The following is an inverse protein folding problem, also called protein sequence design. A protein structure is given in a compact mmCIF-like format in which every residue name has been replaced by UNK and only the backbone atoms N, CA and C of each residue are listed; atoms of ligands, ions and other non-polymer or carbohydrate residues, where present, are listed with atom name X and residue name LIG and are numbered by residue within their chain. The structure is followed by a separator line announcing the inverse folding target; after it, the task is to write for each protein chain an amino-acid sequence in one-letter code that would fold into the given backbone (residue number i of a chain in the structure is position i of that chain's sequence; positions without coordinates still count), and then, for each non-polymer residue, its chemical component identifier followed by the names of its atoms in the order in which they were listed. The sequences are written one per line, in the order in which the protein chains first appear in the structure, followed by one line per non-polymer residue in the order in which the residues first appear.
data_IF_014667173727
#
_entry.id   IF_014667173727
#
_cell.length_a   1.000
_cell.length_b   1.000
_cell.length_c   1.000
_cell.angle_alpha   90.00
_cell.angle_beta   90.00
_cell.angle_gamma   90.00
#
_symmetry.space_group_name_H-M   'P 1'
#
loop_
_entity.id
_entity.type
_entity.pdbx_description
1 polymer ?
#
# COMPACT_ATOMS: atom_id res chain seq x y z
N UNK A 1 -28.00 -61.12 -25.86
CA UNK A 1 -28.91 -60.37 -26.48
C UNK A 1 -28.08 -58.93 -26.34
N UNK A 2 -27.91 -58.31 -27.88
CA UNK A 2 -26.85 -57.77 -27.84
C UNK A 2 -26.71 -56.31 -27.74
N UNK A 3 -25.71 -55.35 -26.96
CA UNK A 3 -25.96 -53.80 -26.87
C UNK A 3 -25.68 -53.53 -28.34
N UNK A 4 -26.55 -52.88 -29.01
CA UNK A 4 -26.11 -51.84 -29.76
C UNK A 4 -25.84 -50.64 -29.66
N UNK A 5 -24.62 -49.96 -29.33
CA UNK A 5 -24.23 -48.90 -29.55
C UNK A 5 -24.47 -48.04 -30.54
N UNK A 6 -25.51 -47.38 -31.55
CA UNK A 6 -25.68 -46.45 -32.49
C UNK A 6 -24.62 -45.71 -32.35
N UNK A 7 -23.75 -45.54 -33.30
CA UNK A 7 -22.90 -44.75 -33.42
C UNK A 7 -23.63 -43.56 -34.21
N UNK A 8 -23.90 -42.48 -33.76
CA UNK A 8 -24.59 -41.48 -34.33
C UNK A 8 -23.42 -40.77 -35.37
N UNK A 9 -23.18 -40.63 -36.77
CA UNK A 9 -22.50 -40.12 -37.34
C UNK A 9 -23.42 -38.83 -37.76
N UNK A 10 -23.48 -38.06 -36.74
CA UNK A 10 -23.64 -36.55 -36.85
C UNK A 10 -22.83 -35.93 -38.26
N UNK A 11 -23.48 -35.38 -39.48
CA UNK A 11 -22.96 -34.88 -40.32
C UNK A 11 -21.91 -33.40 -39.16
N UNK A 12 -20.64 -32.91 -39.80
CA UNK A 12 -19.56 -31.54 -39.52
C UNK A 12 -21.12 -30.33 -39.53
N UNK A 13 -21.93 -30.14 -40.36
CA UNK A 13 -22.90 -29.37 -40.05
C UNK A 13 -23.56 -29.41 -38.98
N UNK A 14 -24.14 -30.45 -38.19
CA UNK A 14 -25.32 -30.78 -37.33
C UNK A 14 -24.03 -30.84 -35.95
N UNK A 15 -23.00 -30.90 -36.19
CA UNK A 15 -21.82 -31.08 -35.07
C UNK A 15 -22.04 -29.07 -34.66
N UNK A 16 -21.77 -28.53 -35.75
CA UNK A 16 -21.35 -27.58 -36.01
C UNK A 16 -22.83 -26.61 -35.14
N UNK A 17 -24.19 -26.73 -35.36
CA UNK A 17 -25.03 -26.81 -35.00
C UNK A 17 -25.50 -26.81 -33.64
N UNK A 18 -25.21 -28.00 -33.06
CA UNK A 18 -25.07 -27.89 -31.94
C UNK A 18 -23.99 -27.79 -31.27
N UNK A 19 -22.96 -27.84 -31.44
CA UNK A 19 -21.64 -26.32 -30.51
C UNK A 19 -22.52 -25.37 -30.41
N UNK A 20 -23.24 -24.46 -31.60
CA UNK A 20 -23.50 -23.47 -31.41
C UNK A 20 -24.82 -23.36 -30.36
N UNK A 21 -25.83 -24.32 -30.56
CA UNK A 21 -26.79 -24.14 -29.44
C UNK A 21 -26.28 -24.60 -28.40
N UNK A 22 -24.80 -25.52 -27.59
CA UNK A 22 -24.81 -25.53 -26.61
C UNK A 22 -24.03 -24.12 -26.15
N UNK A 23 -23.35 -23.29 -27.29
CA UNK A 23 -22.45 -22.34 -26.74
C UNK A 23 -23.74 -21.31 -26.16
N UNK A 24 -24.47 -21.18 -26.73
CA UNK A 24 -25.94 -19.84 -26.93
C UNK A 24 -26.40 -20.19 -25.57
N UNK A 25 -26.81 -21.92 -24.97
CA UNK A 25 -27.48 -22.03 -24.04
C UNK A 25 -26.72 -21.47 -22.80
N UNK A 26 -25.28 -22.62 -22.64
CA UNK A 26 -24.89 -21.74 -21.74
C UNK A 26 -23.35 -21.21 -21.51
N UNK A 27 -23.03 -20.36 -22.65
CA UNK A 27 -22.64 -19.23 -22.70
C UNK A 27 -22.81 -18.01 -21.54
N UNK A 28 -24.20 -17.88 -21.24
CA UNK A 28 -24.83 -16.65 -20.51
C UNK A 28 -24.37 -17.21 -18.92
N UNK A 29 -24.37 -18.56 -18.99
CA UNK A 29 -24.14 -18.94 -17.44
C UNK A 29 -22.67 -19.38 -17.13
N UNK A 30 -21.89 -19.71 -18.21
CA UNK A 30 -20.43 -19.77 -18.22
C UNK A 30 -19.47 -18.27 -17.86
N UNK A 31 -20.20 -16.90 -18.46
CA UNK A 31 -19.87 -15.64 -18.32
C UNK A 31 -20.34 -15.02 -16.53
N UNK A 32 -21.58 -16.30 -16.23
CA UNK A 32 -21.73 -15.73 -14.69
C UNK A 32 -21.15 -16.37 -13.90
N UNK A 33 -20.64 -17.35 -13.85
CA UNK A 33 -19.73 -18.55 -13.23
C UNK A 33 -18.12 -17.49 -13.26
N UNK A 34 -17.64 -17.32 -14.56
CA UNK A 34 -16.31 -16.88 -14.74
C UNK A 34 -16.50 -15.56 -13.50
N UNK A 35 -17.95 -14.55 -13.46
CA UNK A 35 -17.83 -13.40 -12.94
C UNK A 35 -17.99 -13.79 -11.60
N UNK A 36 -18.80 -14.79 -11.08
CA UNK A 36 -18.89 -15.32 -9.72
C UNK A 36 -17.60 -15.59 -9.16
N UNK A 37 -16.86 -16.08 -9.91
CA UNK A 37 -15.44 -16.67 -9.32
C UNK A 37 -14.05 -15.50 -8.96
N UNK A 38 -14.55 -14.35 -10.06
CA UNK A 38 -13.75 -13.37 -9.90
C UNK A 38 -13.99 -12.61 -8.65
N UNK A 39 -15.24 -12.56 -8.41
CA UNK A 39 -16.14 -11.62 -6.93
C UNK A 39 -15.36 -12.83 -5.86
N UNK A 40 -15.21 -13.62 -5.53
CA UNK A 40 -14.81 -14.53 -4.92
C UNK A 40 -13.15 -14.55 -4.21
N UNK A 41 -12.73 -14.57 -5.69
CA UNK A 41 -11.31 -13.86 -5.00
C UNK A 41 -11.01 -12.55 -4.67
N UNK A 42 -11.89 -11.87 -5.32
CA UNK A 42 -11.52 -10.57 -4.40
C UNK A 42 -12.02 -9.99 -3.48
N UNK A 43 -13.05 -11.21 -3.33
CA UNK A 43 -13.62 -10.91 -1.46
C UNK A 43 -12.43 -12.17 -0.55
N UNK A 44 -11.76 -12.63 -1.08
CA UNK A 44 -10.62 -13.50 -0.69
C UNK A 44 -9.61 -12.53 -0.74
N UNK A 45 -9.02 -11.91 -1.08
CA UNK A 45 -8.07 -10.60 -1.24
C UNK A 45 -8.43 -9.66 -0.40
N UNK A 46 -9.64 -8.75 -0.18
CA UNK A 46 -10.26 -7.68 0.76
C UNK A 46 -10.11 -8.80 2.21
N UNK A 47 -10.64 -9.77 2.69
CA UNK A 47 -10.74 -10.31 3.71
C UNK A 47 -9.38 -10.58 4.58
N UNK A 48 -8.09 -11.01 3.16
CA UNK A 48 -6.67 -11.29 3.59
C UNK A 48 -6.07 -9.75 4.05
N UNK A 49 -6.55 -8.72 2.87
CA UNK A 49 -5.79 -7.37 3.76
C UNK A 49 -6.16 -6.68 4.92
N UNK A 50 -7.70 -6.86 5.23
CA UNK A 50 -8.05 -6.35 6.20
C UNK A 50 -7.38 -6.96 7.70
N UNK A 51 -7.56 -8.48 7.35
CA UNK A 51 -6.56 -9.15 8.58
C UNK A 51 -4.80 -9.19 8.79
N UNK A 52 -4.47 -8.25 7.52
CA UNK A 52 -3.23 -8.00 7.51
C UNK A 52 -3.13 -6.36 8.20
N UNK A 53 -3.59 -5.71 7.59
CA UNK A 53 -3.71 -4.35 8.38
C UNK A 53 -4.24 -4.52 10.52
N UNK A 54 -4.74 -5.36 10.41
CA UNK A 54 -5.21 -5.79 12.06
C UNK A 54 -4.23 -6.25 12.23
N UNK A 55 -3.08 -6.68 12.15
CA UNK A 55 -2.27 -7.49 12.68
C UNK A 55 -1.27 -6.24 12.70
N UNK A 56 -1.06 -5.17 11.72
CA UNK A 56 0.15 -4.38 11.75
C UNK A 56 -0.38 -3.29 12.99
N UNK A 57 -2.10 -3.11 13.04
CA UNK A 57 -2.68 -2.64 13.92
C UNK A 57 -1.76 -3.01 15.25
N UNK A 58 -2.17 -4.10 15.77
CA UNK A 58 -1.50 -5.00 17.01
C UNK A 58 -0.28 -4.64 17.47
N UNK A 59 0.58 -5.05 16.37
CA UNK A 59 2.05 -4.81 16.60
C UNK A 59 2.06 -3.64 17.31
N UNK A 60 1.99 -2.12 16.29
CA UNK A 60 1.73 -0.69 16.38
C UNK A 60 1.67 -0.72 18.06
N UNK A 61 0.30 -1.16 17.87
CA UNK A 61 -0.23 -0.74 19.85
C UNK A 61 0.33 -1.40 20.75
N UNK A 62 0.85 -2.54 20.24
CA UNK A 62 2.06 -3.57 21.49
C UNK A 62 3.28 -2.43 21.45
N UNK A 63 3.86 -1.89 20.75
CA UNK A 63 5.15 -1.23 20.33
C UNK A 63 4.82 0.01 20.65
N UNK A 64 3.24 0.78 21.11
CA UNK A 64 3.23 1.98 21.68
C UNK A 64 2.92 2.08 22.85
N UNK A 65 2.59 0.73 23.28
CA UNK A 65 1.90 0.72 24.46
C UNK A 65 2.81 1.26 25.68
N UNK A 66 4.41 0.67 25.63
CA UNK A 66 5.20 1.45 26.81
C UNK A 66 5.33 2.69 26.61
N UNK A 67 5.66 3.27 25.68
CA UNK A 67 5.75 4.47 24.81
C UNK A 67 4.66 5.82 25.14
N UNK A 68 2.97 5.68 25.17
CA UNK A 68 2.23 6.05 25.91
C UNK A 68 2.10 6.21 27.45
N UNK A 69 2.60 5.71 28.03
CA UNK A 69 3.10 5.73 29.55
C UNK A 69 4.12 6.46 29.69
N UNK A 70 5.33 7.05 29.24
CA UNK A 70 5.98 7.59 29.43
C UNK A 70 5.50 9.37 29.49
N UNK A 71 6.10 9.99 30.88
CA UNK A 71 6.07 10.92 30.66
C UNK A 71 6.11 12.36 29.63
N UNK A 72 5.71 13.57 29.39
CA UNK A 72 5.57 14.16 28.65
C UNK A 72 7.35 14.59 28.43
N UNK A 73 8.06 15.24 29.81
CA UNK A 73 9.37 15.46 29.89
C UNK A 73 10.56 14.83 29.40
N UNK A 74 9.81 13.00 29.44
CA UNK A 74 10.67 11.90 28.57
C UNK A 74 10.81 11.99 27.25
N UNK A 75 9.65 11.89 27.29
CA UNK A 75 9.14 11.92 25.47
C UNK A 75 9.66 12.82 24.86
N UNK A 76 9.27 14.33 25.56
CA UNK A 76 10.36 15.42 24.47
C UNK A 76 11.99 15.60 24.80
N UNK A 77 12.64 14.77 26.11
CA UNK A 77 13.93 14.37 25.50
C UNK A 77 14.63 13.92 25.08
N UNK A 78 13.24 12.14 24.40
CA UNK A 78 13.78 11.71 23.21
C UNK A 78 13.61 12.29 21.90
N UNK A 79 12.77 13.64 21.79
CA UNK A 79 12.31 14.17 20.76
C UNK A 79 13.87 15.03 20.31
N UNK A 80 14.27 16.04 21.25
CA UNK A 80 15.30 16.47 21.68
C UNK A 80 16.28 15.81 20.93
N UNK A 81 16.77 14.65 21.20
CA UNK A 81 17.73 13.19 20.95
C UNK A 81 17.49 13.18 19.22
N UNK A 82 16.73 12.90 19.31
CA UNK A 82 16.29 12.49 17.42
C UNK A 82 16.19 13.63 16.42
N UNK A 83 15.38 14.70 16.91
CA UNK A 83 15.22 16.04 15.87
C UNK A 83 16.76 17.07 15.94
N UNK A 84 17.77 16.32 16.00
CA UNK A 84 19.29 17.57 16.31
C UNK A 84 19.44 18.14 15.10
N UNK A 85 18.96 17.70 13.49
CA UNK A 85 18.97 18.48 12.41
C UNK A 85 17.86 18.26 11.47
N UNK A 86 17.04 19.30 10.92
CA UNK A 86 16.04 19.04 9.86
C UNK A 86 16.54 19.30 8.65
N UNK A 87 16.42 18.54 7.95
CA UNK A 87 17.62 18.69 6.45
C UNK A 87 16.14 18.75 5.61
N UNK A 88 16.24 20.19 5.03
CA UNK A 88 15.75 20.35 3.59
C UNK A 88 16.65 20.71 3.03
N UNK A 89 16.68 19.60 1.96
CA UNK A 89 17.04 18.95 0.27
C UNK A 89 16.06 19.58 -0.58
N UNK A 90 16.93 20.26 -1.65
CA UNK A 90 16.05 20.98 -2.91
C UNK A 90 16.28 19.85 -3.82
N UNK A 91 14.97 19.00 -4.31
CA UNK A 91 14.85 18.37 -5.63
C UNK A 91 15.81 18.78 -7.13
N UNK A 92 16.90 17.60 -7.53
CA UNK A 92 16.12 16.62 -8.12
C UNK A 92 17.20 15.50 -7.61
N UNK A 93 17.05 14.93 -7.26
CA UNK A 93 17.49 13.46 -6.95
C UNK A 93 18.17 13.11 -8.46
N UNK A 94 19.61 13.15 -8.71
CA UNK A 94 20.29 12.95 -9.99
C UNK A 94 19.78 11.51 -10.71
N UNK A 95 18.99 11.32 -11.19
CA UNK A 95 18.97 9.97 -11.66
C UNK A 95 17.64 9.15 -12.29
N UNK A 96 16.34 9.27 -11.64
CA UNK A 96 14.91 8.71 -12.32
C UNK A 96 14.53 10.33 -13.40
N UNK A 97 14.58 10.04 -14.38
CA UNK A 97 13.62 10.18 -15.18
C UNK A 97 12.78 9.30 -14.93
N UNK A 98 10.96 10.08 -14.35
CA UNK A 98 10.07 9.57 -13.69
C UNK A 98 10.25 9.18 -12.62
N UNK A 99 9.71 10.03 -11.43
CA UNK A 99 8.43 9.82 -11.31
C UNK A 99 8.45 11.12 -10.13
N UNK A 100 7.11 12.06 -10.10
CA UNK A 100 7.14 12.93 -8.99
C UNK A 100 6.69 12.12 -7.48
N UNK A 101 7.47 12.32 -6.73
CA UNK A 101 7.33 11.72 -5.29
C UNK A 101 6.15 12.26 -4.45
N UNK A 102 4.99 12.24 -4.78
CA UNK A 102 3.67 12.32 -4.05
C UNK A 102 2.85 11.56 -3.31
N UNK A 103 3.48 9.94 -3.84
CA UNK A 103 3.63 8.82 -3.23
C UNK A 103 4.65 8.92 -1.90
N UNK A 104 4.29 9.44 -0.64
CA UNK A 104 5.10 9.31 0.56
C UNK A 104 5.71 7.55 0.46
N UNK A 105 5.98 7.18 0.25
CA UNK A 105 7.19 5.74 0.47
C UNK A 105 8.33 5.79 0.86
N UNK A 106 8.72 6.97 1.19
CA UNK A 106 9.28 7.36 2.51
C UNK A 106 11.36 6.93 2.39
N UNK A 107 12.14 8.19 1.28
CA UNK A 107 12.82 8.18 2.41
C UNK A 107 12.68 10.26 2.99
N UNK A 108 11.77 10.74 2.65
CA UNK A 108 11.61 11.95 2.45
C UNK A 108 11.46 12.28 3.89
N UNK A 109 10.59 11.97 4.77
CA UNK A 109 9.95 12.00 6.30
C UNK A 109 11.60 11.57 6.81
N UNK A 110 12.27 10.91 6.27
CA UNK A 110 13.60 10.20 7.59
C UNK A 110 14.57 11.59 7.68
N UNK A 111 13.98 12.94 6.66
CA UNK A 111 15.38 13.66 6.68
C UNK A 111 14.88 15.19 7.71
N UNK A 112 13.62 14.80 7.78
CA UNK A 112 12.59 15.95 8.46
C UNK A 112 12.30 15.38 9.63
N UNK A 113 12.60 15.16 11.25
CA UNK A 113 12.67 14.14 12.46
C UNK A 113 11.63 14.76 13.15
N UNK A 114 11.49 16.25 13.14
CA UNK A 114 10.17 16.76 13.60
C UNK A 114 8.80 16.77 13.34
N UNK A 115 8.71 16.93 11.73
CA UNK A 115 7.97 16.05 10.64
C UNK A 115 7.86 14.93 11.34
N UNK A 116 8.20 14.06 11.18
CA UNK A 116 8.31 12.23 11.48
C UNK A 116 7.37 12.19 12.75
N UNK A 117 8.18 12.72 13.68
CA UNK A 117 7.42 12.72 14.94
C UNK A 117 6.08 13.13 15.32
N UNK A 118 5.90 14.63 14.90
CA UNK A 118 4.63 15.08 14.64
C UNK A 118 3.26 14.43 14.29
N UNK A 119 4.08 13.33 13.41
CA UNK A 119 3.39 12.17 12.61
C UNK A 119 2.45 11.19 12.92
N UNK A 120 3.19 10.78 14.12
CA UNK A 120 3.21 9.15 15.03
C UNK A 120 1.47 9.22 15.68
N UNK A 121 1.38 10.08 16.48
CA UNK A 121 -0.37 10.51 17.27
C UNK A 121 -0.51 11.64 17.83
N UNK A 122 -1.70 11.84 18.14
CA UNK A 122 -2.02 13.25 17.96
C UNK A 122 -1.32 14.24 19.82
N UNK A 123 -0.82 13.00 20.40
CA UNK A 123 -0.01 13.46 21.60
C UNK A 123 1.58 13.67 21.37
N UNK A 124 2.26 13.01 20.70
CA UNK A 124 3.20 13.63 20.06
C UNK A 124 3.24 14.85 19.29
N UNK A 125 1.86 14.43 18.51
CA UNK A 125 1.83 16.17 17.55
C UNK A 125 1.43 17.45 18.66
N UNK A 126 0.57 17.15 19.93
CA UNK A 126 0.35 18.47 20.49
C UNK A 126 2.23 18.79 21.28
N UNK A 127 2.57 18.06 21.71
CA UNK A 127 4.28 17.90 22.26
C UNK A 127 5.28 18.86 21.31
N UNK A 128 5.13 17.94 19.93
CA UNK A 128 6.24 18.65 19.32
C UNK A 128 5.78 20.04 18.78
N UNK A 129 4.45 20.25 19.24
CA UNK A 129 4.05 21.82 18.31
C UNK A 129 4.25 22.67 19.68
N UNK A 130 3.99 22.53 20.75
CA UNK A 130 4.42 23.11 22.20
C UNK A 130 5.89 23.31 22.19
N UNK A 131 6.49 22.99 21.07
CA UNK A 131 7.98 22.81 21.30
C UNK A 131 9.11 23.56 20.20
N UNK A 132 9.07 24.63 20.16
CA UNK A 132 9.68 25.39 19.38
C UNK A 132 11.13 24.94 18.98
N UNK A 133 11.68 24.87 19.96
CA UNK A 133 13.50 23.50 19.74
C UNK A 133 13.41 22.79 18.85
N UNK A 134 12.34 21.99 18.70
CA UNK A 134 12.38 21.06 18.10
C UNK A 134 12.61 21.21 16.28
N UNK A 135 12.22 22.52 15.95
CA UNK A 135 12.15 23.14 14.51
C UNK A 135 13.01 24.25 14.46
N UNK A 136 13.42 24.30 15.40
CA UNK A 136 14.70 25.70 15.39
C UNK A 136 16.16 25.35 13.77
N UNK A 137 16.57 23.89 14.30
CA UNK A 137 17.98 23.35 13.50
C UNK A 137 17.14 23.00 12.70
N UNK A 138 17.01 24.28 11.25
CA UNK A 138 16.87 23.54 9.82
C UNK A 138 17.97 24.10 9.19
N UNK A 139 18.47 22.41 8.38
CA UNK A 139 19.36 22.62 7.52
C UNK A 139 19.28 22.73 6.12
N UNK A 140 19.51 23.91 5.11
CA UNK A 140 19.19 23.68 3.56
C UNK A 140 20.58 23.02 2.95
N UNK A 141 20.35 21.36 2.48
CA UNK A 141 21.26 21.50 1.61
C UNK A 141 20.97 21.57 -0.12
N UNK A 142 21.98 22.59 -0.60
CA UNK A 142 21.74 22.66 -2.06
C UNK A 142 22.66 21.62 -2.69
N UNK A 143 22.29 20.93 -3.36
CA UNK A 143 23.18 19.71 -4.25
C UNK A 143 23.30 20.53 -5.75
N UNK A 144 24.52 20.66 -5.82
CA UNK A 144 25.35 21.32 -6.68
C UNK A 144 25.48 20.19 -7.28
N UNK A 145 24.68 20.61 -8.97
CA UNK A 145 24.78 20.08 -9.86
C UNK A 145 25.78 19.78 -10.50
N UNK A 146 27.07 18.40 -10.54
CA UNK A 146 27.88 18.50 -11.34
C UNK A 146 28.17 18.82 -12.67
N UNK A 147 27.09 19.00 -13.26
CA UNK A 147 27.19 19.32 -14.76
C UNK A 147 27.18 20.63 -15.62
N UNK A 148 27.28 21.76 -14.76
CA UNK A 148 27.28 23.17 -15.10
C UNK A 148 28.83 23.71 -15.35
N UNK A 149 29.31 23.39 -16.38
CA UNK A 149 30.63 23.89 -16.89
C UNK A 149 30.55 23.60 -18.47
#
# INVERSE_FOLDING_TARGET
MTRLQRRIKLSSDELSAFTNDLRFEFGPSVVTIEKAQELRTMLAWAKKDIEDLERQRDILASLLSPIRKLPNETLFRIFQYTCEENLLQSYPWLGSRWQSPTKLTSPVITYLPSMAISSVCSRWRALALSSPSLWTNLAVRRTLCPWKR
#
